data_IF_330662314693
#
_entry.id   IF_330662314693
#
_cell.length_a   1.000
_cell.length_b   1.000
_cell.length_c   1.000
_cell.angle_alpha   90.00
_cell.angle_beta   90.00
_cell.angle_gamma   90.00
#
_symmetry.space_group_name_H-M   'P 1'
#
loop_
_entity.id
_entity.type
_entity.pdbx_description
1 polymer ?
#
# COMPACT_ATOMS: atom_id res chain seq x y z
N UNK A 1 8.09 13.73 -3.83
CA UNK A 1 8.61 12.60 -4.37
C UNK A 1 8.92 12.24 -5.56
N UNK A 2 10.00 12.60 -6.73
CA UNK A 2 10.03 12.40 -8.14
C UNK A 2 11.01 11.31 -7.90
N UNK A 3 10.51 9.72 -8.09
CA UNK A 3 11.45 9.00 -8.56
C UNK A 3 11.32 8.82 -9.78
N UNK A 4 12.48 9.15 -10.50
CA UNK A 4 12.69 8.90 -11.57
C UNK A 4 13.60 7.88 -12.22
N UNK A 5 12.58 7.20 -12.51
CA UNK A 5 13.48 5.68 -13.60
C UNK A 5 14.06 6.38 -14.73
N UNK A 6 15.06 6.13 -14.42
CA UNK A 6 15.90 6.44 -15.76
C UNK A 6 15.34 5.23 -16.76
N UNK A 7 14.70 5.56 -17.49
CA UNK A 7 14.79 5.02 -18.78
C UNK A 7 14.85 5.12 -19.89
N UNK A 8 16.25 4.83 -20.52
CA UNK A 8 16.76 4.96 -21.83
C UNK A 8 16.76 6.86 -22.34
N UNK A 9 18.00 7.65 -21.96
CA UNK A 9 18.66 8.22 -22.90
C UNK A 9 19.14 7.62 -24.03
N UNK A 10 20.07 8.34 -24.76
CA UNK A 10 21.44 7.35 -25.72
C UNK A 10 22.19 6.86 -24.51
N UNK A 11 22.64 7.18 -23.51
CA UNK A 11 23.74 6.72 -22.38
C UNK A 11 23.59 6.06 -21.90
N UNK A 12 22.07 4.88 -22.23
CA UNK A 12 21.71 3.32 -21.04
C UNK A 12 23.00 2.99 -20.48
N UNK A 13 23.39 3.42 -19.38
CA UNK A 13 24.65 2.72 -18.78
C UNK A 13 24.09 1.72 -17.36
N UNK A 14 23.41 0.17 -18.48
CA UNK A 14 23.26 0.04 -17.36
C UNK A 14 24.50 -1.19 -17.03
N UNK A 15 24.83 -1.52 -15.80
CA UNK A 15 26.01 -2.36 -15.71
C UNK A 15 25.13 -3.91 -16.05
N UNK A 16 26.14 -4.24 -17.13
CA UNK A 16 26.24 -5.60 -17.32
C UNK A 16 26.68 -6.63 -16.95
N UNK A 17 26.95 -7.93 -16.49
CA UNK A 17 27.68 -8.78 -16.26
C UNK A 17 26.91 -10.23 -16.93
N UNK A 18 27.97 -11.18 -17.55
CA UNK A 18 27.78 -11.54 -18.19
C UNK A 18 26.73 -11.91 -19.13
N UNK A 19 25.70 -10.74 -19.69
CA UNK A 19 24.34 -10.77 -19.91
C UNK A 19 23.70 -10.28 -19.00
N UNK A 20 23.52 -10.19 -17.41
CA UNK A 20 22.64 -9.74 -17.28
C UNK A 20 22.52 -8.23 -16.83
N UNK A 21 21.66 -7.90 -16.45
CA UNK A 21 21.53 -6.40 -16.03
C UNK A 21 21.16 -6.56 -14.73
N UNK A 22 22.25 -5.43 -13.77
CA UNK A 22 22.38 -5.49 -12.95
C UNK A 22 22.58 -4.19 -12.17
N UNK A 23 21.79 -3.97 -10.67
CA UNK A 23 22.16 -2.58 -10.19
C UNK A 23 23.51 -2.02 -10.13
N UNK A 24 23.28 -1.01 -9.88
CA UNK A 24 25.36 -0.17 -9.77
C UNK A 24 25.91 -0.50 -8.46
N UNK A 25 26.76 -1.21 -8.28
CA UNK A 25 27.39 -2.21 -7.24
C UNK A 25 27.39 -1.05 -5.92
N UNK A 26 28.12 0.00 -6.41
CA UNK A 26 28.18 1.41 -5.48
C UNK A 26 26.98 2.32 -4.92
N UNK A 27 25.41 1.66 -5.76
CA UNK A 27 24.32 2.51 -5.31
C UNK A 27 23.62 1.24 -4.13
N UNK A 28 23.06 1.72 -2.39
CA UNK A 28 22.80 0.99 -2.21
C UNK A 28 21.25 0.69 -2.30
N UNK A 29 20.42 1.16 -3.17
CA UNK A 29 19.21 1.89 -3.46
C UNK A 29 18.41 1.44 -4.52
N UNK A 30 18.07 0.11 -4.67
CA UNK A 30 17.94 -1.19 -5.89
C UNK A 30 16.70 -1.13 -5.64
N UNK A 31 16.14 -0.97 -7.51
CA UNK A 31 15.35 -0.75 -8.09
C UNK A 31 13.82 -1.74 -7.56
N UNK A 32 12.76 -1.33 -7.39
CA UNK A 32 11.10 -1.71 -6.99
C UNK A 32 11.53 -3.49 -7.22
N UNK A 33 10.97 -4.26 -6.84
CA UNK A 33 10.74 -5.62 -6.85
C UNK A 33 10.64 -6.50 -7.62
N UNK A 34 9.86 -6.32 -8.84
CA UNK A 34 9.80 -7.01 -9.91
C UNK A 34 10.93 -6.33 -10.93
N UNK A 35 12.25 -5.64 -10.84
CA UNK A 35 12.71 -4.62 -11.32
C UNK A 35 14.48 -4.82 -10.56
N UNK A 36 14.80 -5.90 -9.93
CA UNK A 36 16.46 -6.17 -9.45
C UNK A 36 17.42 -5.50 -9.89
N UNK A 37 17.83 -5.60 -11.42
CA UNK A 37 18.57 -4.94 -12.44
C UNK A 37 18.80 -3.43 -12.47
N UNK A 38 17.77 -2.53 -11.71
CA UNK A 38 17.87 -1.18 -11.81
C UNK A 38 18.16 -0.71 -10.43
N UNK A 39 18.95 0.21 -10.18
CA UNK A 39 19.55 1.44 -8.97
C UNK A 39 18.23 2.53 -9.48
N UNK A 40 18.03 2.72 -7.79
CA UNK A 40 17.06 3.94 -7.45
C UNK A 40 18.15 5.23 -7.18
N UNK A 41 17.65 6.59 -7.71
CA UNK A 41 18.01 7.73 -7.98
C UNK A 41 16.82 8.51 -6.87
N UNK A 42 17.16 9.06 -5.80
CA UNK A 42 16.61 9.92 -5.27
C UNK A 42 16.55 11.22 -5.32
N UNK A 43 15.94 12.08 -6.39
CA UNK A 43 17.11 13.96 -6.58
C UNK A 43 15.49 14.61 -5.02
N UNK A 44 16.37 15.02 -4.28
CA UNK A 44 15.76 15.99 -2.90
C UNK A 44 15.72 17.13 -3.93
N UNK A 45 14.26 17.37 -3.15
CA UNK A 45 13.90 19.29 -3.33
C UNK A 45 15.09 20.18 -2.21
N UNK A 46 14.86 21.47 -2.33
CA UNK A 46 15.41 22.38 -1.65
C UNK A 46 15.71 22.37 -0.35
N UNK A 47 14.53 21.44 0.61
CA UNK A 47 14.44 21.43 1.59
C UNK A 47 13.70 19.78 2.24
N UNK A 48 14.07 19.85 3.69
CA UNK A 48 13.58 18.53 4.02
C UNK A 48 12.05 18.64 3.92
N UNK A 49 11.56 17.46 2.50
CA UNK A 49 10.31 17.01 2.87
C UNK A 49 9.33 16.26 3.96
N UNK A 50 7.96 16.05 3.82
CA UNK A 50 7.99 15.15 4.37
C UNK A 50 8.24 13.84 5.11
N UNK A 51 8.93 13.56 3.78
CA UNK A 51 9.08 11.81 3.18
C UNK A 51 10.32 11.50 3.58
N UNK A 52 11.08 12.69 4.09
CA UNK A 52 12.50 12.49 4.14
C UNK A 52 12.44 12.48 5.95
N UNK A 53 14.03 11.57 6.36
CA UNK A 53 14.24 11.13 8.07
C UNK A 53 14.74 12.60 8.28
N UNK A 54 13.75 13.18 9.60
CA UNK A 54 13.60 14.11 10.22
C UNK A 54 14.52 14.06 11.81
N UNK A 55 14.77 14.75 12.59
CA UNK A 55 15.09 14.36 13.70
C UNK A 55 13.78 14.81 14.44
N UNK A 56 13.27 13.73 14.87
CA UNK A 56 12.27 13.45 15.24
C UNK A 56 12.10 11.75 16.11
N UNK A 57 11.53 11.74 17.02
CA UNK A 57 11.24 10.28 17.57
C UNK A 57 10.63 9.73 16.47
N UNK A 58 10.86 8.08 15.96
CA UNK A 58 10.40 7.69 15.43
C UNK A 58 10.10 6.03 16.06
N UNK A 59 8.98 5.39 15.17
CA UNK A 59 8.32 4.28 15.11
C UNK A 59 9.33 2.90 14.95
N UNK A 60 8.50 1.90 14.94
CA UNK A 60 9.59 0.62 14.78
C UNK A 60 8.74 0.11 13.59
N UNK A 61 9.44 -0.79 12.59
CA UNK A 61 9.13 -1.63 11.58
C UNK A 61 9.53 -2.92 12.19
N UNK A 62 8.08 -3.73 12.29
CA UNK A 62 8.19 -5.27 12.45
C UNK A 62 7.90 -6.59 11.41
N UNK A 63 8.98 -7.13 10.68
CA UNK A 63 8.32 -7.82 9.75
C UNK A 63 7.83 -9.23 9.92
N UNK A 64 7.05 -9.62 9.77
CA UNK A 64 5.84 -10.98 9.88
C UNK A 64 5.83 -11.68 8.90
N UNK A 65 6.67 -12.92 9.11
CA UNK A 65 6.17 -14.01 8.46
C UNK A 65 5.15 -15.15 9.03
N UNK A 66 4.41 -15.72 7.97
CA UNK A 66 2.76 -16.67 8.50
C UNK A 66 2.92 -17.53 7.20
N UNK A 67 2.13 -18.49 7.58
CA UNK A 67 1.93 -19.32 6.30
C UNK A 67 0.22 -19.06 6.54
N UNK A 68 0.15 -19.02 5.16
CA UNK A 68 -1.17 -18.47 4.22
C UNK A 68 -1.52 -19.85 3.75
N UNK A 69 -3.22 -20.34 4.46
CA UNK A 69 -3.74 -20.98 4.10
C UNK A 69 -4.42 -21.15 2.67
N UNK A 70 -4.60 -19.95 2.43
CA UNK A 70 -4.99 -19.44 1.44
C UNK A 70 -4.47 -19.75 0.18
N UNK A 71 -3.25 -19.38 0.00
CA UNK A 71 -2.14 -19.11 -0.93
C UNK A 71 -1.56 -20.58 -0.83
N UNK A 72 -1.50 -21.44 0.32
CA UNK A 72 -0.97 -22.51 0.26
C UNK A 72 0.96 -22.19 0.28
N UNK A 73 1.05 -21.55 1.45
CA UNK A 73 2.54 -20.77 1.24
C UNK A 73 3.30 -19.66 2.28
N UNK A 74 4.48 -19.56 2.94
CA UNK A 74 4.55 -18.72 3.42
C UNK A 74 4.63 -17.12 2.75
N UNK A 75 3.86 -16.25 3.52
CA UNK A 75 4.05 -14.95 3.42
C UNK A 75 4.51 -13.33 4.28
N UNK A 76 4.19 -12.80 4.03
CA UNK A 76 5.02 -11.88 4.99
C UNK A 76 4.23 -10.46 4.67
N UNK A 77 4.62 -9.59 5.70
CA UNK A 77 4.05 -8.45 5.74
C UNK A 77 4.48 -7.79 7.20
N UNK A 78 5.47 -6.22 6.80
CA UNK A 78 5.64 -5.05 7.67
C UNK A 78 4.29 -4.89 8.18
N UNK A 79 4.92 -4.53 9.81
CA UNK A 79 3.75 -3.47 10.49
C UNK A 79 5.12 -2.42 11.07
N UNK A 80 4.28 -1.19 10.93
CA UNK A 80 4.75 0.02 11.57
C UNK A 80 4.30 0.22 12.72
N UNK A 81 4.80 0.77 13.92
CA UNK A 81 4.14 0.92 15.31
C UNK A 81 4.70 2.01 15.33
N UNK A 82 3.77 3.32 15.94
CA UNK A 82 4.33 4.87 15.92
C UNK A 82 5.16 4.91 17.28
N UNK A 83 5.82 5.91 17.33
CA UNK A 83 6.89 6.54 18.20
C UNK A 83 6.11 6.16 19.64
N UNK A 84 6.74 5.95 20.73
CA UNK A 84 6.65 5.42 22.70
C UNK A 84 4.96 4.60 21.98
N UNK A 85 4.98 3.90 21.09
CA UNK A 85 3.81 2.33 21.09
C UNK A 85 3.63 2.17 22.28
N UNK A 86 2.70 1.87 23.15
CA UNK A 86 1.66 1.50 24.41
C UNK A 86 0.48 0.08 24.15
N UNK A 87 1.10 -0.75 24.44
CA UNK A 87 0.14 -1.66 24.58
C UNK A 87 -1.29 -1.81 25.32
N UNK A 88 -1.26 -0.49 26.47
CA UNK A 88 -2.18 -0.11 27.20
C UNK A 88 -3.35 0.64 25.86
N UNK A 89 -2.63 1.83 25.64
CA UNK A 89 -3.32 2.13 24.45
C UNK A 89 -3.96 1.24 23.33
N UNK A 90 -5.46 1.38 22.79
CA UNK A 90 -5.82 1.14 21.08
C UNK A 90 -5.51 1.97 20.08
N UNK A 91 -4.83 1.78 18.89
CA UNK A 91 -4.48 2.59 17.82
C UNK A 91 -5.36 2.42 16.98
N UNK A 92 -6.21 2.89 16.39
CA UNK A 92 -6.26 2.75 15.08
C UNK A 92 -5.44 2.04 13.71
N UNK A 93 -5.74 1.51 12.84
CA UNK A 93 -4.71 1.04 11.97
C UNK A 93 -5.19 1.15 10.17
N UNK A 94 -4.28 1.26 9.56
CA UNK A 94 -4.10 1.73 8.33
C UNK A 94 -3.70 0.37 7.56
N UNK A 95 -4.20 -0.92 6.80
CA UNK A 95 -3.94 -1.18 5.89
C UNK A 95 -3.39 -0.92 4.68
N UNK A 96 -2.20 -0.55 4.32
CA UNK A 96 -1.55 0.17 3.17
C UNK A 96 -1.21 -0.72 2.05
N UNK A 97 -1.59 -1.03 1.08
CA UNK A 97 -1.22 -2.11 -0.59
C UNK A 97 -0.83 -1.14 -1.62
N UNK A 98 0.46 -2.51 -1.81
CA UNK A 98 1.26 -2.13 -2.61
C UNK A 98 0.93 -2.13 -3.92
N UNK A 99 1.37 -1.39 -5.27
CA UNK A 99 0.77 -1.48 -6.73
C UNK A 99 1.20 -3.02 -7.18
N UNK A 100 0.73 -3.25 -8.51
CA UNK A 100 1.36 -4.69 -9.59
C UNK A 100 2.92 -4.65 -9.39
N UNK A 101 3.30 -5.90 -8.96
CA UNK A 101 4.82 -6.41 -8.96
C UNK A 101 5.30 -5.84 -7.33
N UNK A 102 4.57 -4.88 -6.95
CA UNK A 102 5.09 -4.38 -5.51
C UNK A 102 5.52 -5.39 -4.39
N UNK A 103 6.19 -5.43 -3.40
CA UNK A 103 6.50 -6.40 -2.17
C UNK A 103 5.69 -5.89 -1.06
N UNK A 104 5.50 -6.64 -0.13
CA UNK A 104 5.24 -6.02 1.27
C UNK A 104 6.23 -5.00 2.25
N UNK A 105 7.55 -4.99 1.83
CA UNK A 105 8.74 -3.90 1.88
C UNK A 105 8.24 -2.47 1.12
N UNK A 106 7.70 -2.79 -0.12
CA UNK A 106 7.58 -1.34 -0.78
C UNK A 106 7.17 -0.27 -0.23
N UNK A 107 6.24 -0.26 0.27
CA UNK A 107 5.87 0.95 1.21
C UNK A 107 6.69 1.79 2.08
N UNK A 108 7.40 0.26 3.12
CA UNK A 108 8.18 1.13 4.35
C UNK A 108 9.87 1.55 3.25
N UNK A 109 10.16 0.76 2.31
CA UNK A 109 11.62 1.32 1.79
C UNK A 109 11.44 1.97 0.86
N UNK A 110 10.84 1.98 -0.14
CA UNK A 110 10.42 2.85 -1.56
C UNK A 110 9.41 3.99 -1.09
N UNK A 111 8.14 3.91 -0.39
CA UNK A 111 7.31 4.47 -0.10
C UNK A 111 7.43 5.15 1.17
N UNK A 112 8.57 5.15 1.90
CA UNK A 112 8.97 5.83 3.15
C UNK A 112 7.80 6.33 4.02
N UNK A 113 6.71 4.58 3.93
CA UNK A 113 5.95 4.95 4.75
C UNK A 113 6.02 5.59 6.28
N UNK A 114 7.23 4.86 6.91
CA UNK A 114 7.26 5.19 8.48
C UNK A 114 7.79 6.52 8.78
N UNK A 115 8.87 7.05 7.98
CA UNK A 115 8.97 8.33 8.09
C UNK A 115 8.21 9.46 7.78
N UNK A 116 7.33 9.16 6.73
CA UNK A 116 5.86 9.75 6.63
C UNK A 116 5.34 9.72 7.84
N UNK A 117 4.81 8.75 8.59
CA UNK A 117 4.12 9.00 9.80
C UNK A 117 4.74 9.16 10.99
N UNK A 118 5.95 9.21 11.10
CA UNK A 118 6.99 10.02 12.03
C UNK A 118 6.94 11.22 12.26
N UNK A 119 7.51 11.89 10.85
CA UNK A 119 7.11 13.13 10.41
C UNK A 119 5.10 13.81 10.87
N UNK A 120 4.55 13.48 10.62
CA UNK A 120 3.46 13.74 10.49
C UNK A 120 2.94 13.58 11.89
N UNK A 121 3.23 12.46 12.60
CA UNK A 121 3.03 12.17 14.40
C UNK A 121 3.64 13.48 15.03
N UNK A 122 4.80 13.52 14.73
CA UNK A 122 5.67 14.86 15.57
C UNK A 122 5.11 16.22 15.37
N UNK A 123 4.36 16.24 14.47
CA UNK A 123 4.21 17.80 13.72
C UNK A 123 2.42 17.62 13.80
N UNK A 124 1.72 16.98 14.83
CA UNK A 124 0.71 17.18 14.92
C UNK A 124 -0.71 16.62 14.28
N UNK A 125 0.16 16.88 12.81
CA UNK A 125 -0.84 16.29 11.64
C UNK A 125 -1.49 14.76 11.40
N UNK A 126 -0.75 13.75 12.04
CA UNK A 126 -1.56 12.47 12.25
C UNK A 126 -2.03 11.75 13.50
N UNK A 127 -2.63 11.12 13.46
CA UNK A 127 -2.79 10.70 15.15
C UNK A 127 -1.67 9.47 15.35
N UNK A 128 -1.18 9.03 15.83
CA UNK A 128 -0.40 8.14 16.39
C UNK A 128 -1.25 6.49 15.83
N UNK A 129 -1.05 5.87 14.75
CA UNK A 129 -1.51 4.41 14.60
C UNK A 129 -0.61 3.57 14.17
N UNK A 130 -1.28 1.96 14.09
CA UNK A 130 -0.89 1.23 12.95
C UNK A 130 -0.37 1.18 11.60
N UNK A 131 -0.13 0.79 11.14
CA UNK A 131 0.48 0.72 9.52
C UNK A 131 0.73 -0.58 8.91
N UNK A 132 -0.47 -1.55 8.50
CA UNK A 132 0.08 -2.50 8.41
C UNK A 132 0.52 -3.19 7.00
N UNK A 133 1.03 -3.33 6.24
CA UNK A 133 1.79 -3.82 4.86
C UNK A 133 1.83 -4.78 4.33
N UNK A 134 1.04 -5.15 3.93
CA UNK A 134 0.68 -7.09 3.51
C UNK A 134 1.18 -6.93 1.88
N UNK A 135 1.71 -8.15 1.99
CA UNK A 135 1.67 -8.40 0.58
C UNK A 135 0.80 -8.86 -0.28
N UNK A 136 -0.09 -8.22 -1.16
CA UNK A 136 -1.46 -8.13 -2.08
C UNK A 136 -1.20 -9.03 -2.94
N UNK A 137 -0.13 -9.02 -3.39
CA UNK A 137 -0.12 -10.65 -4.45
C UNK A 137 -0.10 -11.81 -4.24
N UNK A 138 -1.77 -12.12 -4.36
CA UNK A 138 -1.88 -13.64 -3.70
C UNK A 138 -2.22 -14.43 -4.84
N UNK A 139 -1.70 -13.92 -6.15
CA UNK A 139 -2.04 -14.73 -7.22
C UNK A 139 -0.77 -14.21 -8.27
N UNK A 140 0.23 -15.04 -8.72
CA UNK A 140 1.15 -14.67 -9.64
C UNK A 140 0.69 -14.00 -11.01
N UNK A 141 1.24 -12.95 -11.40
CA UNK A 141 0.58 -12.08 -12.55
C UNK A 141 1.17 -12.91 -13.80
N UNK A 142 1.51 -14.15 -14.35
CA UNK A 142 1.49 -15.07 -15.06
C UNK A 142 0.41 -15.87 -14.94
N UNK A 143 -0.34 -15.70 -13.80
CA UNK A 143 -1.54 -16.83 -14.02
C UNK A 143 -2.36 -16.39 -14.66
N UNK A 144 -3.23 -17.26 -15.56
CA UNK A 144 -4.07 -16.99 -16.39
C UNK A 144 -5.43 -16.55 -16.03
N UNK A 145 -5.74 -17.13 -14.73
CA UNK A 145 -6.57 -16.75 -13.75
C UNK A 145 -6.62 -15.36 -12.88
N UNK A 146 -5.10 -14.90 -12.77
CA UNK A 146 -4.73 -13.57 -12.09
C UNK A 146 -5.91 -12.44 -12.06
N UNK A 147 -6.90 -12.05 -12.82
CA UNK A 147 -7.60 -10.71 -12.92
C UNK A 147 -8.94 -11.29 -12.32
N UNK A 148 -9.29 -12.79 -12.29
CA UNK A 148 -10.36 -13.21 -11.85
C UNK A 148 -10.03 -13.81 -10.31
N UNK A 149 -9.08 -14.35 -9.87
CA UNK A 149 -8.90 -14.38 -8.45
C UNK A 149 -8.33 -13.84 -7.69
N UNK A 150 -7.30 -12.40 -7.91
CA UNK A 150 -6.82 -11.49 -7.33
C UNK A 150 -7.42 -10.75 -5.78
N UNK A 151 -8.79 -10.68 -6.51
CA UNK A 151 -9.38 -9.77 -5.38
C UNK A 151 -10.29 -10.42 -4.83
N UNK A 152 -10.98 -11.54 -4.91
CA UNK A 152 -11.87 -12.61 -4.27
C UNK A 152 -10.35 -13.50 -3.26
N UNK A 153 -9.57 -14.11 -3.78
CA UNK A 153 -8.26 -14.41 -2.42
C UNK A 153 -7.71 -13.25 -1.34
N UNK A 154 -7.57 -12.26 -2.60
CA UNK A 154 -7.22 -11.40 -1.31
C UNK A 154 -7.76 -10.93 -0.09
N UNK A 155 -9.12 -10.55 -0.30
CA UNK A 155 -10.38 -10.54 0.79
C UNK A 155 -10.29 -11.94 1.66
N UNK A 156 -10.29 -12.94 1.07
CA UNK A 156 -10.28 -14.03 2.14
C UNK A 156 -8.89 -14.14 2.73
N UNK A 157 -7.52 -13.84 2.23
CA UNK A 157 -6.18 -13.70 2.92
C UNK A 157 -6.72 -12.51 4.11
N UNK A 158 -7.57 -11.69 4.13
CA UNK A 158 -7.34 -10.52 4.48
C UNK A 158 -8.51 -10.50 5.74
N UNK A 159 -9.26 -11.41 5.36
CA UNK A 159 -9.93 -11.97 6.64
C UNK A 159 -9.39 -12.91 7.66
N UNK A 160 -8.62 -14.09 6.75
CA UNK A 160 -8.24 -15.15 7.12
C UNK A 160 -6.71 -14.97 7.89
N UNK A 161 -5.85 -14.47 7.38
CA UNK A 161 -4.39 -14.33 7.93
C UNK A 161 -4.03 -12.75 8.45
N UNK A 162 -4.51 -11.81 7.68
CA UNK A 162 -3.62 -10.33 7.77
C UNK A 162 -4.57 -9.52 8.66
N UNK A 163 -6.01 -9.36 9.28
CA UNK A 163 -6.51 -8.87 9.88
C UNK A 163 -6.17 -9.50 11.49
N UNK A 164 -6.44 -10.87 11.08
CA UNK A 164 -6.26 -11.52 12.24
C UNK A 164 -5.03 -11.32 13.56
N UNK A 165 -4.09 -11.25 12.34
CA UNK A 165 -2.47 -11.31 12.86
C UNK A 165 -1.98 -9.88 13.34
N UNK A 166 -3.16 -8.98 12.47
CA UNK A 166 -2.19 -7.37 13.64
C UNK A 166 -3.02 -7.71 14.68
N UNK A 167 -4.29 -7.89 14.78
CA UNK A 167 -5.09 -7.66 16.22
C UNK A 167 -5.01 -8.32 17.24
N UNK A 168 -3.83 -9.96 17.16
CA UNK A 168 -3.69 -10.50 18.15
C UNK A 168 -1.92 -10.20 18.14
N UNK A 169 -1.15 -9.60 17.49
CA UNK A 169 -0.13 -8.82 17.98
C UNK A 169 -0.03 -7.44 18.11
N UNK A 170 -1.12 -6.47 17.79
CA UNK A 170 -1.05 -4.96 18.18
C UNK A 170 -2.13 -4.91 19.04
N UNK A 171 -1.85 -3.74 20.07
CA UNK A 171 -3.00 -3.36 20.58
C UNK A 171 -4.06 -2.08 19.79
N UNK A 172 -4.96 -2.68 19.41
CA UNK A 172 -5.70 -1.67 17.95
C UNK A 172 -7.28 -2.08 18.26
N UNK A 173 -7.79 -0.88 17.67
CA UNK A 173 -9.40 -0.15 17.40
C UNK A 173 -9.96 -1.50 16.74
N UNK A 174 -10.22 -2.44 17.37
CA UNK A 174 -10.39 -3.44 16.46
C UNK A 174 -11.96 -3.46 16.17
N UNK A 175 -12.67 -2.49 15.50
CA UNK A 175 -13.91 -2.14 15.05
C UNK A 175 -13.69 -1.31 13.95
N UNK A 176 -14.41 -1.35 12.47
CA UNK A 176 -14.74 -1.31 11.32
C UNK A 176 -14.33 0.32 11.42
N UNK A 177 -14.65 1.52 12.27
CA UNK A 177 -14.07 2.43 12.27
C UNK A 177 -12.73 2.79 12.72
N UNK A 178 -12.04 2.29 13.40
CA UNK A 178 -11.32 1.60 13.60
C UNK A 178 -9.74 1.36 12.83
N UNK A 179 -10.27 0.91 11.38
CA UNK A 179 -9.71 0.60 10.62
C UNK A 179 -10.17 1.04 9.21
N UNK A 180 -8.90 1.50 8.22
CA UNK A 180 -8.60 1.98 7.11
C UNK A 180 -8.01 0.78 6.24
N UNK A 181 -8.68 1.09 4.93
CA UNK A 181 -7.73 0.31 3.81
C UNK A 181 -7.53 1.25 2.58
N UNK A 182 -6.26 1.45 2.35
CA UNK A 182 -5.67 2.62 1.07
C UNK A 182 -4.72 1.68 0.66
N UNK A 183 -4.08 1.95 -0.78
CA UNK A 183 -3.64 1.78 -1.33
C UNK A 183 -3.39 2.36 -2.89
N UNK A 184 -2.60 1.98 -3.71
CA UNK A 184 -1.76 2.74 -5.49
C UNK A 184 -1.93 1.63 -5.96
N UNK A 185 -2.57 1.61 -7.03
CA UNK A 185 -2.27 1.34 -8.59
C UNK A 185 -3.86 -0.09 -8.02
N UNK A 186 -3.33 -1.12 -8.76
CA UNK A 186 -3.58 -2.62 -7.95
C UNK A 186 -3.89 -2.33 -6.36
N UNK A 187 -3.22 -2.25 -5.60
CA UNK A 187 -3.59 -1.94 -4.11
C UNK A 187 -4.52 -0.82 -4.14
N UNK A 188 -4.76 -0.08 -4.74
CA UNK A 188 -5.98 1.29 -4.88
C UNK A 188 -7.03 0.53 -5.18
N UNK A 189 -6.95 -0.66 -5.90
CA UNK A 189 -8.26 -1.57 -6.88
C UNK A 189 -8.62 -2.34 -5.71
N UNK A 190 -7.93 -3.01 -4.84
CA UNK A 190 -7.87 -3.96 -3.88
C UNK A 190 -8.77 -3.11 -2.86
N UNK A 191 -7.88 -1.93 -2.01
CA UNK A 191 -8.77 -1.08 -1.33
C UNK A 191 -10.37 -0.99 -1.94
N UNK A 192 -10.63 -0.26 -3.20
CA UNK A 192 -11.58 -0.26 -3.75
C UNK A 192 -12.97 -1.54 -3.69
N UNK A 193 -12.24 -2.20 -4.59
CA UNK A 193 -13.26 -3.47 -4.58
C UNK A 193 -13.35 -4.57 -3.47
N UNK A 194 -11.87 -4.83 -2.64
CA UNK A 194 -12.36 -5.82 -1.51
C UNK A 194 -13.09 -4.67 -0.12
N UNK A 195 -12.31 -3.54 0.19
CA UNK A 195 -12.74 -2.64 0.66
C UNK A 195 -14.17 -2.33 1.08
N UNK A 196 -14.60 -1.91 -0.57
CA UNK A 196 -15.94 -1.87 -0.28
C UNK A 196 -16.73 -3.03 0.33
N UNK A 197 -16.31 -4.20 -0.32
CA UNK A 197 -17.18 -5.59 0.24
C UNK A 197 -16.87 -5.69 1.70
N UNK A 198 -16.35 -5.04 2.24
CA UNK A 198 -16.01 -5.73 3.66
C UNK A 198 -16.05 -4.16 4.75
N UNK A 199 -17.54 -3.77 4.47
CA UNK A 199 -17.60 -2.48 5.43
C UNK A 199 -18.09 -2.96 6.72
N UNK A 200 -18.03 -4.34 7.13
CA UNK A 200 -18.13 -5.03 8.16
C UNK A 200 -16.29 -4.88 9.00
N UNK A 201 -15.62 -4.40 7.97
CA UNK A 201 -14.20 -4.76 8.72
C UNK A 201 -13.36 -3.54 8.61
N UNK A 202 -13.71 -2.44 7.45
CA UNK A 202 -13.25 -1.30 7.37
C UNK A 202 -14.68 -0.08 7.05
N UNK A 203 -13.96 1.07 7.80
CA UNK A 203 -15.13 2.17 7.42
C UNK A 203 -14.40 3.57 6.40
N UNK A 204 -13.15 4.11 6.52
CA UNK A 204 -11.90 4.57 5.57
C UNK A 204 -11.30 3.67 4.90
N UNK A 205 -11.39 5.01 3.84
CA UNK A 205 -11.27 4.21 2.32
C UNK A 205 -9.78 5.32 1.61
N UNK A 206 -8.53 4.80 0.82
CA UNK A 206 -7.65 5.79 0.16
C UNK A 206 -7.62 4.75 -1.19
N UNK A 207 -8.13 5.35 -2.13
CA UNK A 207 -7.81 4.85 -3.78
C UNK A 207 -6.97 5.99 -4.01
N UNK A 208 -5.61 5.50 -4.22
CA UNK A 208 -4.69 6.01 -4.97
C UNK A 208 -4.35 5.46 -6.79
N UNK A 209 -4.86 6.76 -7.29
CA UNK A 209 -4.10 6.14 -8.93
C UNK A 209 -4.24 4.97 -9.50
N UNK A 210 -5.86 4.26 -8.67
CA UNK A 210 -6.64 2.66 -9.08
C UNK A 210 -6.98 2.53 -10.72
N UNK A 211 -8.02 3.82 -11.04
CA UNK A 211 -8.65 4.10 -12.24
C UNK A 211 -10.08 3.36 -11.55
N UNK A 212 -11.23 3.27 -12.58
CA UNK A 212 -12.05 2.45 -12.05
C UNK A 212 -12.12 1.12 -12.85
N UNK A 213 -12.55 0.34 -12.02
CA UNK A 213 -12.30 -1.17 -12.62
C UNK A 213 -13.76 -1.77 -12.90
N UNK A 214 -14.54 -1.00 -12.88
CA UNK A 214 -16.02 -1.22 -13.26
C UNK A 214 -16.82 -1.49 -11.83
N UNK A 215 -16.55 -0.31 -10.87
CA UNK A 215 -17.09 -0.26 -9.68
C UNK A 215 -18.71 -0.61 -9.77
N UNK A 216 -19.48 0.28 -10.80
CA UNK A 216 -20.78 -0.14 -10.89
C UNK A 216 -21.23 -1.73 -11.04
N UNK A 217 -20.23 -2.67 -11.77
CA UNK A 217 -20.98 -3.91 -12.02
C UNK A 217 -20.02 -4.91 -10.17
N UNK A 218 -18.81 -4.39 -10.12
CA UNK A 218 -18.19 -4.91 -9.36
C UNK A 218 -18.37 -4.82 -7.51
N UNK A 219 -18.96 -3.96 -7.58
CA UNK A 219 -19.49 -3.32 -6.33
C UNK A 219 -20.89 -2.75 -5.74
N UNK A 220 -21.66 -3.44 -6.45
CA UNK A 220 -23.11 -2.25 -6.80
C UNK A 220 -24.10 -1.96 -5.38
N UNK A 221 -23.79 -3.27 -4.43
CA UNK A 221 -24.32 -2.80 -3.50
C UNK A 221 -23.44 -1.95 -2.90
N UNK A 222 -22.41 -1.44 -2.73
CA UNK A 222 -21.97 -0.42 -1.88
C UNK A 222 -22.35 0.93 -3.32
N UNK A 223 -22.07 0.75 -3.56
CA UNK A 223 -23.02 2.71 -4.75
C UNK A 223 -24.29 2.49 -4.96
N UNK A 224 -24.81 1.28 -5.03
CA UNK A 224 -26.44 1.79 -4.61
C UNK A 224 -27.47 2.17 -3.17
N UNK A 225 -26.65 1.67 -2.37
CA UNK A 225 -27.01 1.56 -0.95
C UNK A 225 -27.24 3.00 -0.10
N UNK A 226 -28.66 3.48 -0.42
CA UNK A 226 -29.19 4.44 0.36
C UNK A 226 -28.54 5.17 1.64
N UNK A 227 -27.82 4.26 2.08
CA UNK A 227 -27.47 4.42 3.58
C UNK A 227 -25.57 4.25 3.64
N UNK A 228 -25.03 4.15 2.64
CA UNK A 228 -23.43 4.15 2.21
C UNK A 228 -22.73 5.10 3.05
N UNK A 229 -23.33 6.63 2.86
CA UNK A 229 -22.51 7.39 3.76
C UNK A 229 -22.36 7.46 5.60
N UNK A 230 -23.65 6.69 6.01
CA UNK A 230 -23.64 6.59 7.50
C UNK A 230 -22.91 5.70 7.77
N UNK A 231 -22.43 4.90 6.67
CA UNK A 231 -21.13 3.23 6.69
C UNK A 231 -19.59 3.70 6.54
N UNK A 232 -19.32 5.07 5.79
CA UNK A 232 -18.40 5.47 5.00
C UNK A 232 -18.03 6.46 6.28
N UNK A 233 -17.27 6.32 7.34
CA UNK A 233 -16.48 7.85 7.64
C UNK A 233 -15.26 8.67 7.09
N UNK A 234 -15.03 8.17 6.01
CA UNK A 234 -13.99 8.33 4.85
C UNK A 234 -13.79 7.92 3.62
N UNK A 235 -13.82 8.80 2.84
CA UNK A 235 -13.42 8.12 1.30
C UNK A 235 -12.07 9.43 0.70
N UNK A 236 -10.90 8.61 0.38
CA UNK A 236 -10.05 9.21 -0.28
C UNK A 236 -10.13 9.10 -1.91
N UNK A 237 -10.10 9.71 -3.24
CA UNK A 237 -9.74 9.68 -4.00
C UNK A 237 -8.76 10.20 -5.01
N UNK A 238 -7.68 9.78 -5.08
CA UNK A 238 -6.59 10.51 -5.64
C UNK A 238 -5.53 9.97 -7.06
N UNK A 239 -5.62 10.54 -7.93
CA UNK A 239 -4.77 10.61 -8.97
C UNK A 239 -3.86 11.64 -9.25
N UNK A 240 -2.66 11.32 -10.17
CA UNK A 240 -1.60 12.42 -10.83
C UNK A 240 -2.19 13.56 -11.92
N UNK A 241 -2.42 14.55 -11.54
CA UNK A 241 -2.36 15.51 -12.56
C UNK A 241 -2.21 15.29 -14.16
N UNK A 242 -1.06 14.21 -14.27
CA UNK A 242 -0.62 13.72 -15.17
C UNK A 242 -0.65 12.18 -15.74
N UNK A 243 -1.44 11.70 -15.24
CA UNK A 243 -2.06 10.55 -15.85
C UNK A 243 -2.81 10.31 -16.67
N UNK A 244 -2.72 9.65 -17.57
CA UNK A 244 -3.39 9.65 -18.78
C UNK A 244 -5.07 9.58 -18.61
N UNK A 245 -5.14 10.84 -18.73
CA UNK A 245 -6.69 11.17 -18.53
C UNK A 245 -8.04 10.08 -18.97
N UNK A 246 -8.06 10.47 -20.85
CA UNK A 246 -8.97 9.57 -21.12
C UNK A 246 -8.92 8.20 -20.42
N UNK A 247 -8.36 7.69 -20.02
CA UNK A 247 -8.41 5.87 -19.79
C UNK A 247 -8.02 5.98 -18.21
N UNK A 248 -8.07 6.82 -17.72
CA UNK A 248 -7.50 6.90 -15.60
C UNK A 248 -9.45 6.63 -15.53
N UNK A 249 -9.92 6.13 -14.99
CA UNK A 249 -11.33 5.79 -14.93
C UNK A 249 -11.08 5.89 -13.61
N UNK A 250 -10.58 6.81 -12.22
CA UNK A 250 -10.91 7.34 -10.94
C UNK A 250 -11.37 8.81 -11.16
N UNK A 251 -11.03 9.30 -12.76
CA UNK A 251 -11.87 10.36 -12.64
C UNK A 251 -13.36 10.43 -12.70
N UNK A 252 -13.93 9.03 -13.56
CA UNK A 252 -15.21 8.94 -13.88
C UNK A 252 -15.38 8.54 -12.46
N UNK A 253 -14.91 8.06 -11.14
CA UNK A 253 -15.51 7.40 -10.14
C UNK A 253 -15.25 8.59 -9.31
N UNK A 254 -14.81 9.47 -8.95
CA UNK A 254 -14.82 11.06 -8.40
C UNK A 254 -15.91 11.70 -8.96
N UNK A 255 -16.31 11.78 -10.15
CA UNK A 255 -17.03 12.76 -10.79
C UNK A 255 -18.86 11.83 -10.70
#
# INVERSE_FOLDING_TARGET
>A
QMIMKFTKGPTDRRTVIDGATVPDPNNTLTGFADQPGFSQLVVHGAGPAYYDAKNVPHGTVTRHVYHSTVTNGEREMYVYSPPGYDRTQKYPVLYLLGGSGELASSWWMDGRAAFIADNLIAERQAVPMIIAMPNNQVVHRSDPKHTELTFTLFEKELRTHIVPLVESSYSVQATPSGRAIAGLSMGGRHAQLVGFKCLDLFRSFGILSAGDPGSETSVPEFLNDPQINAKVDYLFVGLGTYENQPTNRSVVFHG
#
